data_IF_398818676020
#
_entry.id   IF_398818676020
#
_cell.length_a   1.000
_cell.length_b   1.000
_cell.length_c   1.000
_cell.angle_alpha   90.00
_cell.angle_beta   90.00
_cell.angle_gamma   90.00
#
_symmetry.space_group_name_H-M   'P 1'
#
loop_
_entity.id
_entity.type
_entity.pdbx_description
1 polymer ?
#
# COMPACT_ATOMS: atom_id res chain seq x y z
N UNK A 1 -0.72 11.20 13.02
CA UNK A 1 -1.64 12.23 11.97
C UNK A 1 -2.35 10.78 11.23
N UNK A 2 -4.06 11.00 11.14
CA UNK A 2 -4.33 10.24 10.17
C UNK A 2 -4.46 10.44 8.77
N UNK A 3 -3.49 9.65 8.30
CA UNK A 3 -3.48 9.42 6.43
C UNK A 3 -4.33 8.47 5.70
N UNK A 4 -4.87 7.35 6.57
CA UNK A 4 -6.10 6.51 5.78
C UNK A 4 -6.70 6.98 5.31
N UNK A 5 -7.14 6.08 3.80
CA UNK A 5 -8.11 6.67 3.57
C UNK A 5 -8.93 5.07 2.62
N UNK A 6 -10.22 4.52 3.62
CA UNK A 6 -11.14 3.49 3.78
C UNK A 6 -12.07 3.33 4.28
N UNK A 7 -13.34 3.20 3.63
CA UNK A 7 -14.51 2.42 4.27
C UNK A 7 -14.33 1.33 4.19
N UNK A 8 -15.39 1.13 5.20
CA UNK A 8 -15.83 -0.42 5.74
C UNK A 8 -17.05 -0.07 5.97
N UNK A 9 -17.83 -0.84 5.74
CA UNK A 9 -19.64 -1.03 5.48
C UNK A 9 -19.68 -2.60 6.06
N UNK A 10 -20.09 -3.11 7.26
CA UNK A 10 -20.63 -4.13 8.12
C UNK A 10 -21.07 -4.92 7.07
N UNK A 11 -22.43 -4.39 6.70
CA UNK A 11 -23.55 -5.50 5.95
C UNK A 11 -23.56 -4.71 4.90
N UNK A 12 -23.76 -5.76 3.85
CA UNK A 12 -24.58 -5.64 2.59
C UNK A 12 -25.47 -6.82 2.02
N UNK A 13 -26.39 -5.78 1.43
CA UNK A 13 -26.90 -7.10 0.47
C UNK A 13 -26.87 -7.15 -0.89
N UNK A 14 -26.07 -8.29 -1.36
CA UNK A 14 -26.38 -8.71 -2.36
C UNK A 14 -27.39 -9.37 -3.29
N UNK A 15 -27.10 -8.88 -4.80
CA UNK A 15 -28.50 -9.73 -5.09
C UNK A 15 -28.80 -11.51 -5.14
N UNK A 16 -29.38 -11.78 -4.70
CA UNK A 16 -30.02 -13.29 -4.96
C UNK A 16 -28.98 -13.82 -3.50
N UNK A 17 -28.53 -13.32 -2.48
CA UNK A 17 -28.58 -13.61 -1.04
C UNK A 17 -29.41 -13.02 -0.17
N UNK A 18 -30.14 -13.91 0.67
CA UNK A 18 -31.44 -13.85 1.33
C UNK A 18 -30.86 -14.19 3.37
N UNK A 19 -29.65 -13.97 3.44
CA UNK A 19 -29.01 -14.34 4.60
C UNK A 19 -27.68 -14.10 4.83
N UNK A 20 -27.28 -13.93 5.77
CA UNK A 20 -25.69 -13.46 6.06
C UNK A 20 -25.41 -12.39 6.07
N UNK A 21 -23.98 -11.37 7.01
CA UNK A 21 -23.37 -10.44 7.27
C UNK A 21 -21.98 -10.40 5.94
N UNK A 22 -22.58 -9.47 4.98
CA UNK A 22 -21.70 -9.21 4.10
C UNK A 22 -20.64 -7.98 3.78
N UNK A 23 -19.57 -7.52 4.98
CA UNK A 23 -18.52 -6.83 4.98
C UNK A 23 -18.41 -6.73 3.26
N UNK A 24 -17.99 -5.19 3.49
CA UNK A 24 -17.24 -4.47 2.24
C UNK A 24 -16.35 -3.52 3.02
N UNK A 25 -14.83 -3.54 1.94
CA UNK A 25 -13.84 -2.71 2.42
C UNK A 25 -13.50 -1.96 1.41
N UNK A 26 -13.94 -0.75 1.28
CA UNK A 26 -13.00 0.67 0.03
C UNK A 26 -11.72 0.82 0.42
N UNK A 27 -10.51 0.02 -0.29
CA UNK A 27 -9.36 1.24 -0.04
C UNK A 27 -8.82 1.94 -1.26
N UNK A 28 -8.72 3.40 -0.60
CA UNK A 28 -8.09 4.27 -1.57
C UNK A 28 -6.39 4.75 -1.57
N UNK A 29 -5.90 4.33 -3.20
CA UNK A 29 -5.01 5.22 -2.32
C UNK A 29 -4.57 6.89 -2.24
N UNK A 30 -5.63 7.92 -2.67
CA UNK A 30 -6.04 9.08 -1.99
C UNK A 30 -7.22 9.62 -1.49
N UNK A 31 -7.16 10.76 -1.07
CA UNK A 31 -8.43 11.00 -0.19
C UNK A 31 -9.50 10.84 -1.02
N UNK A 32 -11.03 10.46 -0.91
CA UNK A 32 -12.04 10.93 -1.32
C UNK A 32 -12.66 12.55 -1.02
N UNK A 33 -12.06 13.15 -1.94
CA UNK A 33 -12.36 14.93 -1.84
C UNK A 33 -12.23 15.61 -3.59
N UNK A 34 -13.15 16.04 -3.34
CA UNK A 34 -13.43 16.70 -4.94
C UNK A 34 -12.47 17.15 -5.50
N UNK A 35 -11.42 18.05 -4.87
CA UNK A 35 -10.06 18.50 -5.35
C UNK A 35 -8.71 17.55 -5.40
N UNK A 36 -9.09 16.30 -4.71
CA UNK A 36 -7.91 15.47 -5.48
C UNK A 36 -8.55 14.21 -6.41
N UNK A 37 -9.79 13.77 -6.36
CA UNK A 37 -10.07 13.63 -7.47
C UNK A 37 -10.16 13.86 -8.50
N UNK A 38 -10.19 14.86 -8.79
CA UNK A 38 -10.49 16.16 -9.97
C UNK A 38 -8.82 16.55 -11.04
N UNK A 39 -7.52 16.55 -9.36
CA UNK A 39 -6.37 16.41 -9.67
C UNK A 39 -5.82 15.63 -10.13
N UNK A 40 -5.82 14.77 -9.37
CA UNK A 40 -5.01 13.19 -9.41
C UNK A 40 -5.84 12.21 -9.89
N UNK A 41 -4.95 11.22 -10.76
CA UNK A 41 -5.36 10.39 -10.71
C UNK A 41 -4.60 9.10 -9.22
N UNK A 42 -6.02 8.55 -9.10
CA UNK A 42 -6.05 7.45 -7.63
C UNK A 42 -6.91 6.59 -8.01
N UNK A 43 -6.35 5.07 -7.29
CA UNK A 43 -7.11 3.83 -7.67
C UNK A 43 -7.94 3.93 -6.06
N UNK A 44 -8.95 3.23 -6.31
CA UNK A 44 -9.30 2.35 -5.34
C UNK A 44 -9.80 1.02 -5.46
N UNK A 45 -9.56 -0.14 -4.32
CA UNK A 45 -10.08 -0.95 -4.32
C UNK A 45 -10.53 -1.76 -3.29
N UNK A 46 -12.07 -2.85 -3.71
CA UNK A 46 -12.84 -3.08 -3.24
C UNK A 46 -12.62 -4.44 -3.10
N UNK A 47 -12.90 -4.90 -1.65
CA UNK A 47 -12.79 -6.55 -0.83
C UNK A 47 -14.24 -6.79 -0.67
N UNK A 48 -15.08 -7.91 -1.08
CA UNK A 48 -16.14 -8.57 -0.85
C UNK A 48 -15.69 -9.44 0.18
N UNK A 49 -16.56 -9.33 1.48
CA UNK A 49 -16.21 -10.84 2.24
C UNK A 49 -15.39 -11.06 2.90
N UNK A 50 -14.24 -10.27 2.75
CA UNK A 50 -13.11 -10.48 3.97
C UNK A 50 -13.24 -9.98 4.87
N UNK A 51 -13.53 -10.92 5.84
CA UNK A 51 -14.27 -10.42 7.34
C UNK A 51 -13.02 -9.87 7.79
N UNK A 52 -12.11 -10.80 7.97
CA UNK A 52 -10.59 -10.42 9.01
C UNK A 52 -10.15 -8.77 8.08
N UNK A 53 -10.04 -8.69 7.05
CA UNK A 53 -9.42 -6.97 6.45
C UNK A 53 -10.79 -6.01 7.15
N UNK A 54 -11.94 -6.34 7.14
CA UNK A 54 -13.17 -5.52 7.84
C UNK A 54 -12.77 -5.43 9.37
N UNK A 55 -12.36 -6.38 9.82
CA UNK A 55 -12.61 -6.44 11.53
C UNK A 55 -11.11 -5.68 11.80
N UNK A 56 -10.10 -5.50 10.87
CA UNK A 56 -8.53 -5.37 11.15
C UNK A 56 -8.71 -3.70 10.89
N UNK A 57 -9.39 -3.06 9.98
CA UNK A 57 -9.57 -1.61 9.49
C UNK A 57 -10.79 -0.87 10.33
N UNK A 58 -12.04 -1.73 10.69
CA UNK A 58 -12.91 -1.54 11.95
C UNK A 58 -12.46 -1.44 13.17
N UNK A 59 -11.24 -1.87 13.37
CA UNK A 59 -10.76 -1.60 14.60
C UNK A 59 -9.42 -0.86 14.69
N UNK A 60 -8.96 -0.16 13.76
CA UNK A 60 -8.22 0.87 13.17
C UNK A 60 -9.07 1.87 13.72
N UNK A 61 -10.29 1.77 12.91
CA UNK A 61 -11.38 3.31 12.83
C UNK A 61 -11.88 3.52 14.26
N UNK A 62 -12.05 2.05 14.86
CA UNK A 62 -12.44 2.30 16.58
C UNK A 62 -11.18 3.11 17.71
N UNK A 63 -10.32 2.57 17.02
CA UNK A 63 -8.85 2.84 17.90
C UNK A 63 -8.97 4.56 17.36
N UNK A 64 -8.88 5.03 16.42
CA UNK A 64 -8.91 6.55 15.57
C UNK A 64 -10.24 7.35 16.86
N UNK A 65 -11.26 6.59 16.44
CA UNK A 65 -12.03 7.42 16.79
C UNK A 65 -12.52 7.49 18.62
N UNK A 66 -11.38 6.42 19.24
CA UNK A 66 -11.20 6.49 20.61
C UNK A 66 -10.18 7.51 20.99
N UNK A 67 -9.41 7.09 20.53
CA UNK A 67 -8.49 8.37 20.69
C UNK A 67 -8.69 10.05 20.57
N UNK A 68 -9.30 10.53 19.73
CA UNK A 68 -9.93 11.74 18.90
C UNK A 68 -10.52 12.42 20.36
N UNK A 69 -11.42 11.56 20.90
CA UNK A 69 -12.20 11.77 22.13
C UNK A 69 -11.26 12.51 22.86
N UNK A 70 -11.58 13.95 23.96
CA UNK A 70 -10.95 14.78 24.44
C UNK A 70 -10.48 14.18 25.57
N UNK A 71 -11.63 13.13 26.45
CA UNK A 71 -11.28 13.02 27.53
C UNK A 71 -10.22 11.76 27.55
N UNK A 72 -9.83 10.85 26.45
CA UNK A 72 -9.27 10.00 26.43
C UNK A 72 -8.05 10.13 25.94
N UNK A 73 -7.61 11.29 24.77
CA UNK A 73 -6.52 11.58 24.22
C UNK A 73 -5.50 10.71 23.75
N UNK A 74 -5.72 9.04 23.48
CA UNK A 74 -4.97 7.66 23.60
C UNK A 74 -3.98 7.82 25.15
N UNK A 75 -4.44 8.26 26.16
CA UNK A 75 -3.62 8.22 27.49
C UNK A 75 -4.10 6.64 27.97
N UNK A 76 -4.58 5.88 27.61
CA UNK A 76 -5.23 4.60 28.23
C UNK A 76 -4.95 3.58 26.55
N UNK A 77 -4.93 2.17 26.81
CA UNK A 77 -5.15 0.86 25.54
C UNK A 77 -6.87 0.87 26.36
N UNK A 78 -7.53 1.17 27.06
CA UNK A 78 -8.89 0.84 27.44
C UNK A 78 -9.72 0.30 26.44
N UNK A 79 -10.05 1.74 25.37
CA UNK A 79 -10.36 1.79 24.37
C UNK A 79 -10.44 1.30 23.22
N UNK A 80 -8.65 1.44 22.76
CA UNK A 80 -8.21 0.48 21.51
C UNK A 80 -8.34 -0.73 21.42
N UNK A 81 -9.28 -1.64 20.56
CA UNK A 81 -9.57 -2.15 20.18
C UNK A 81 -8.68 -3.43 20.47
N UNK A 82 -9.07 -4.30 21.76
CA UNK A 82 -8.01 -5.74 21.94
C UNK A 82 -8.64 -6.94 21.43
N UNK A 83 -8.11 -7.82 20.68
CA UNK A 83 -8.55 -9.38 20.37
C UNK A 83 -9.19 -9.10 18.27
N UNK A 84 -8.82 -7.92 17.74
CA UNK A 84 -9.13 -7.90 16.48
C UNK A 84 -8.23 -8.33 15.49
N UNK A 85 -6.81 -9.04 16.14
CA UNK A 85 -5.64 -9.47 15.67
C UNK A 85 -4.80 -8.17 15.66
N UNK A 86 -5.30 -6.66 15.64
CA UNK A 86 -3.96 -6.21 15.73
C UNK A 86 -3.17 -6.36 16.60
N UNK A 87 -2.00 -5.50 17.19
CA UNK A 87 -0.41 -5.60 17.17
C UNK A 87 -0.59 -4.49 18.16
N UNK A 88 -1.05 -3.64 18.85
CA UNK A 88 -0.69 -2.69 19.22
C UNK A 88 -0.20 -2.11 20.15
N UNK A 89 1.28 -1.36 20.65
CA UNK A 89 1.72 -0.58 21.36
C UNK A 89 1.89 0.61 21.61
N UNK A 90 2.33 1.28 22.64
CA UNK A 90 2.41 3.11 23.05
C UNK A 90 3.95 2.88 22.67
N UNK A 91 4.21 4.06 21.92
CA UNK A 91 5.48 4.28 21.76
C UNK A 91 5.73 5.63 21.48
N UNK A 92 6.60 6.50 21.61
CA UNK A 92 6.46 7.92 21.50
C UNK A 92 5.56 8.57 21.72
N UNK A 93 4.71 8.54 22.65
CA UNK A 93 3.20 9.21 22.42
C UNK A 93 2.05 8.87 21.58
N UNK A 94 2.39 7.88 20.52
CA UNK A 94 1.93 7.23 20.03
C UNK A 94 1.22 5.84 19.92
N UNK A 95 0.27 5.15 19.65
CA UNK A 95 0.10 3.93 19.08
C UNK A 95 1.00 3.33 17.97
N UNK A 96 1.66 2.32 17.86
CA UNK A 96 1.99 1.77 16.89
C UNK A 96 1.67 0.45 16.50
N UNK A 97 1.65 -0.37 15.69
CA UNK A 97 1.74 -1.70 15.17
C UNK A 97 2.83 -1.98 15.24
N UNK A 98 2.96 -3.49 16.36
CA UNK A 98 4.11 -4.31 16.30
C UNK A 98 4.31 -5.20 15.27
N UNK A 99 3.76 -5.94 14.35
CA UNK A 99 3.57 -6.49 13.50
C UNK A 99 3.75 -6.39 12.07
N UNK A 100 4.78 -6.71 11.22
CA UNK A 100 5.00 -6.19 10.23
C UNK A 100 3.78 -6.40 9.51
N UNK A 101 2.73 -7.16 9.32
CA UNK A 101 1.64 -7.67 8.66
C UNK A 101 0.74 -8.35 9.35
N UNK A 102 -0.33 -8.26 9.16
CA UNK A 102 -1.57 -9.16 9.22
C UNK A 102 -2.41 -10.13 8.43
N UNK A 103 -1.94 -11.16 7.66
CA UNK A 103 -3.12 -12.07 7.29
C UNK A 103 -4.48 -11.62 7.41
N UNK A 104 -5.21 -11.94 6.33
CA UNK A 104 -6.81 -11.82 6.79
C UNK A 104 -7.72 -13.35 6.39
N UNK A 105 -8.44 -13.40 5.77
CA UNK A 105 -9.25 -14.46 5.48
C UNK A 105 -8.37 -15.69 5.00
N UNK A 106 -8.46 -17.00 5.31
CA UNK A 106 -7.69 -17.71 4.53
C UNK A 106 -7.86 -17.96 2.89
N UNK A 107 -7.28 -18.26 1.98
CA UNK A 107 -7.71 -18.50 0.87
C UNK A 107 -7.27 -17.32 0.49
N UNK A 108 -7.71 -16.17 0.82
CA UNK A 108 -7.83 -14.66 -0.30
C UNK A 108 -5.85 -14.24 -0.76
N UNK A 109 -4.98 -14.92 -0.24
CA UNK A 109 -3.75 -14.48 -0.41
C UNK A 109 -3.02 -13.06 -0.47
N UNK A 110 -4.76 -12.18 1.19
CA UNK A 110 -4.41 -10.64 1.14
C UNK A 110 -3.77 -10.78 2.58
N UNK A 111 -3.35 -9.65 2.90
CA UNK A 111 -2.42 -9.14 3.94
C UNK A 111 -2.41 -7.91 3.77
N UNK A 112 -2.69 -7.25 5.48
CA UNK A 112 -2.88 -5.40 5.40
C UNK A 112 -1.31 -5.39 6.53
N UNK A 113 -0.94 -4.14 6.08
CA UNK A 113 0.79 -3.58 6.88
C UNK A 113 0.06 -1.95 7.60
N UNK A 114 -0.35 -2.37 8.80
CA UNK A 114 -0.59 -0.42 9.13
C UNK A 114 0.80 0.13 9.77
N UNK A 115 0.71 1.49 10.12
CA UNK A 115 1.49 2.53 10.41
C UNK A 115 1.56 3.30 11.19
N UNK A 116 1.80 3.72 12.37
CA UNK A 116 3.00 3.92 12.34
C UNK A 116 3.68 2.59 12.61
N UNK A 117 5.11 2.16 12.46
CA UNK A 117 5.69 0.52 13.45
C UNK A 117 6.70 1.70 13.87
N UNK A 118 7.05 0.36 15.34
CA UNK A 118 8.29 0.90 15.58
C UNK A 118 9.42 0.60 14.68
N UNK A 119 10.62 1.47 15.08
CA UNK A 119 12.38 1.18 14.87
C UNK A 119 12.76 -0.21 14.54
N UNK A 120 12.20 -0.84 15.42
CA UNK A 120 12.81 -2.55 15.54
C UNK A 120 11.45 -3.03 14.82
N UNK A 121 10.85 -3.32 14.12
CA UNK A 121 10.19 -3.46 13.15
C UNK A 121 10.51 -3.07 11.93
N UNK A 122 11.02 -4.39 10.49
CA UNK A 122 11.39 -4.13 9.56
C UNK A 122 10.51 -2.51 8.77
N UNK A 123 11.21 -2.69 7.38
CA UNK A 123 10.35 -1.83 6.72
C UNK A 123 9.18 -2.44 5.80
N UNK A 124 8.25 -2.42 5.90
CA UNK A 124 7.53 -3.36 5.00
C UNK A 124 7.68 -3.30 3.71
N UNK A 125 7.82 -2.19 2.73
CA UNK A 125 8.26 -2.11 1.49
C UNK A 125 9.43 -2.73 1.31
N UNK A 126 10.25 -2.58 2.07
CA UNK A 126 11.58 -3.62 1.72
C UNK A 126 11.45 -5.14 1.81
N UNK A 127 10.79 -5.51 2.93
CA UNK A 127 10.07 -6.68 3.55
C UNK A 127 9.37 -7.48 2.33
N UNK A 128 8.82 -7.03 1.73
CA UNK A 128 8.42 -7.39 0.24
C UNK A 128 9.18 -7.29 -0.90
N UNK A 129 10.36 -7.18 -1.05
CA UNK A 129 11.55 -7.30 -2.24
C UNK A 129 12.35 -8.98 -1.45
N UNK A 130 12.39 -9.19 -0.19
CA UNK A 130 12.95 -10.10 0.49
C UNK A 130 11.82 -11.79 -0.09
N UNK A 131 12.80 -12.93 -0.46
CA UNK A 131 12.69 -13.86 -1.16
C UNK A 131 12.08 -13.69 -2.34
N UNK A 132 11.88 -12.56 -3.56
CA UNK A 132 12.10 -12.46 -4.51
C UNK A 132 13.06 -13.02 -5.51
N UNK A 133 12.51 -14.32 -6.36
CA UNK A 133 13.49 -14.30 -7.32
C UNK A 133 13.37 -14.09 -8.45
N UNK A 134 14.16 -13.56 -8.90
CA UNK A 134 14.47 -12.65 -10.27
C UNK A 134 14.38 -13.46 -11.72
N UNK A 135 14.34 -15.05 -11.49
CA UNK A 135 14.33 -16.23 -11.89
C UNK A 135 12.35 -16.39 -12.51
N UNK A 136 11.75 -15.70 -11.51
CA UNK A 136 10.24 -15.97 -11.48
C UNK A 136 9.65 -14.84 -11.69
N UNK A 137 10.10 -13.90 -10.53
CA UNK A 137 9.33 -12.68 -10.25
C UNK A 137 10.56 -11.46 -11.39
N UNK A 138 10.60 -11.91 -12.07
CA UNK A 138 11.24 -11.23 -13.19
C UNK A 138 11.05 -9.99 -13.27
N UNK A 139 9.89 -9.10 -13.18
CA UNK A 139 9.04 -7.83 -13.13
C UNK A 139 8.93 -7.09 -12.54
N UNK A 140 9.65 -6.27 -11.80
CA UNK A 140 9.04 -5.13 -10.63
C UNK A 140 8.61 -3.93 -11.57
N UNK A 141 7.25 -3.39 -11.08
CA UNK A 141 6.97 -2.08 -11.65
C UNK A 141 6.17 -1.33 -10.20
N UNK A 142 6.92 -0.17 -10.15
CA UNK A 142 6.40 1.24 -8.74
C UNK A 142 5.72 2.07 -9.78
N UNK A 143 4.63 2.51 -9.07
CA UNK A 143 4.38 3.94 -9.46
C UNK A 143 3.71 4.32 -8.25
N UNK A 144 4.67 5.83 -8.10
CA UNK A 144 4.70 6.18 -6.42
C UNK A 144 4.33 7.77 -6.72
N UNK A 145 3.35 8.17 -5.47
CA UNK A 145 3.00 9.79 -5.62
C UNK A 145 3.94 10.43 -4.86
N UNK A 146 4.36 10.12 -3.91
CA UNK A 146 5.63 10.67 -3.23
C UNK A 146 6.95 9.53 -2.90
N UNK A 147 8.51 10.09 -2.62
CA UNK A 147 9.48 9.56 -2.16
C UNK A 147 10.07 10.65 -1.52
N UNK A 148 10.98 10.34 -0.53
CA UNK A 148 11.48 11.10 0.44
C UNK A 148 13.10 10.77 -0.10
N UNK A 149 13.91 11.61 0.86
CA UNK A 149 15.23 11.70 0.43
C UNK A 149 16.10 10.00 1.35
N UNK A 150 15.44 10.18 2.58
CA UNK A 150 15.88 9.12 3.54
C UNK A 150 15.63 7.32 2.75
N UNK A 151 13.89 7.45 2.83
CA UNK A 151 13.54 6.45 1.69
C UNK A 151 13.90 6.20 0.57
N UNK A 152 14.09 7.23 0.31
CA UNK A 152 14.94 7.02 -1.18
C UNK A 152 16.34 5.94 -0.81
N UNK A 153 17.16 6.80 -0.16
CA UNK A 153 18.24 5.56 0.10
C UNK A 153 18.42 4.24 0.54
N UNK A 154 16.93 4.17 0.93
CA UNK A 154 16.65 2.82 1.67
C UNK A 154 16.33 1.75 0.62
N UNK A 155 15.42 2.39 0.16
CA UNK A 155 14.60 1.21 -1.23
C UNK A 155 15.64 1.21 -2.19
N UNK A 156 16.26 2.19 -2.77
CA UNK A 156 17.72 2.34 -3.85
C UNK A 156 18.57 1.32 -3.59
N UNK A 157 18.87 0.65 -2.58
CA UNK A 157 19.71 -0.70 -2.02
C UNK A 157 19.01 -2.13 -2.62
N UNK A 158 18.15 -2.07 -2.07
CA UNK A 158 16.96 -3.13 -2.64
C UNK A 158 16.32 -3.15 -4.19
N UNK A 159 16.49 -2.14 -4.47
CA UNK A 159 15.98 -2.68 -5.76
C UNK A 159 17.67 -2.14 -6.73
N UNK A 160 18.69 -1.68 -6.78
CA UNK A 160 19.92 -2.38 -7.28
C UNK A 160 20.47 -3.77 -6.75
N UNK A 161 19.85 -3.93 -5.77
CA UNK A 161 20.36 -5.62 -5.63
C UNK A 161 19.07 -6.35 -6.43
N UNK A 162 17.94 -6.21 -6.43
CA UNK A 162 17.06 -6.94 -7.37
C UNK A 162 17.77 -7.00 -8.55
N UNK A 163 17.85 -5.79 -8.92
CA UNK A 163 18.94 -5.53 -11.04
C UNK A 163 19.68 -6.65 -11.12
N UNK A 164 20.83 -6.19 -10.17
CA UNK A 164 22.35 -7.20 -10.18
C UNK A 164 21.82 -8.51 -10.09
N UNK A 165 20.38 -8.98 -9.73
CA UNK A 165 20.03 -10.28 -9.71
C UNK A 165 19.06 -10.80 -10.76
N UNK A 166 19.11 -9.82 -11.75
CA UNK A 166 18.24 -10.02 -12.88
C UNK A 166 17.25 -9.80 -13.07
N UNK A 167 16.45 -9.12 -12.28
CA UNK A 167 15.14 -8.23 -11.82
C UNK A 167 15.24 -7.15 -12.90
N UNK A 168 14.00 -6.89 -13.85
CA UNK A 168 13.61 -5.68 -14.35
C UNK A 168 12.80 -4.29 -13.60
N UNK A 169 13.29 -4.05 -12.68
CA UNK A 169 12.92 -2.97 -12.26
C UNK A 169 12.56 -1.29 -12.93
N UNK A 170 11.65 -0.89 -12.83
CA UNK A 170 10.82 0.80 -13.54
C UNK A 170 10.23 1.10 -11.99
N UNK A 171 10.84 2.56 -11.87
CA UNK A 171 10.01 3.30 -11.03
C UNK A 171 9.22 4.52 -12.04
N UNK A 172 7.63 4.78 -12.22
CA UNK A 172 6.91 5.84 -12.80
C UNK A 172 6.58 6.83 -11.41
N UNK A 173 7.19 8.06 -11.07
CA UNK A 173 6.85 8.83 -9.99
C UNK A 173 5.49 9.69 -10.91
N UNK A 174 5.28 10.53 -9.57
CA UNK A 174 4.47 11.52 -10.08
C UNK A 174 4.55 12.82 -10.54
N UNK A 175 3.67 13.22 -11.61
CA UNK A 175 4.39 15.06 -12.23
C UNK A 175 3.99 15.59 -10.47
N UNK A 176 4.70 17.13 -10.52
CA UNK A 176 4.62 17.69 -9.59
C UNK A 176 3.64 18.53 -9.56
N UNK A 177 2.29 19.08 -8.55
CA UNK A 177 1.12 19.60 -9.01
C UNK A 177 0.67 20.08 -7.63
N UNK A 178 1.27 21.24 -7.35
CA UNK A 178 0.37 22.04 -5.98
C UNK A 178 1.35 21.50 -4.97
N UNK A 179 2.50 20.22 -5.00
CA UNK A 179 3.01 20.26 -3.92
C UNK A 179 4.29 19.32 -4.21
N UNK A 180 5.46 19.30 -3.54
CA UNK A 180 6.58 18.52 -3.85
C UNK A 180 6.43 16.80 -3.29
N UNK A 181 6.68 16.85 -4.56
CA UNK A 181 6.44 14.81 -4.99
C UNK A 181 7.95 14.19 -4.39
N UNK A 182 8.83 14.76 -4.68
CA UNK A 182 10.87 14.58 -4.47
C UNK A 182 11.22 15.27 -4.66
N UNK A 183 12.64 15.33 -4.05
CA UNK A 183 13.49 16.32 -3.94
C UNK A 183 14.57 15.84 -5.28
N UNK A 184 15.23 17.23 -5.78
CA UNK A 184 16.40 16.55 -6.46
C UNK A 184 17.26 16.09 -6.20
N UNK A 185 17.80 15.40 -4.75
CA UNK A 185 18.39 14.40 -4.42
C UNK A 185 17.49 13.12 -4.38
N UNK A 186 16.51 12.59 -4.33
CA UNK A 186 15.47 11.61 -4.97
C UNK A 186 16.17 11.05 -6.06
N UNK A 187 15.74 12.12 -7.00
CA UNK A 187 16.45 12.19 -8.12
C UNK A 187 18.49 11.71 -8.81
N UNK A 188 18.70 12.20 -8.14
CA UNK A 188 20.35 11.90 -8.00
C UNK A 188 20.71 10.23 -7.18
N UNK A 189 19.93 10.44 -6.38
CA UNK A 189 20.21 8.84 -5.72
C UNK A 189 19.76 7.53 -6.79
N UNK A 190 18.50 7.89 -7.70
CA UNK A 190 18.10 7.05 -8.32
C UNK A 190 18.86 6.50 -9.59
N UNK A 191 19.51 7.97 -10.15
CA UNK A 191 20.50 8.00 -11.20
C UNK A 191 21.78 7.10 -10.89
N UNK A 192 22.51 8.05 -9.64
CA UNK A 192 23.55 6.90 -9.19
C UNK A 192 23.38 5.65 -8.79
N UNK A 193 22.10 5.09 -8.78
CA UNK A 193 22.25 3.59 -8.95
C UNK A 193 21.75 3.12 -9.95
N UNK A 194 21.95 4.07 -11.00
CA UNK A 194 20.87 3.14 -12.35
C UNK A 194 19.78 2.76 -12.64
N UNK A 195 18.65 3.09 -11.64
CA UNK A 195 17.23 2.51 -11.41
C UNK A 195 16.54 3.38 -12.56
N UNK A 196 15.87 2.58 -13.38
CA UNK A 196 15.24 3.39 -14.60
C UNK A 196 13.71 4.26 -13.65
N UNK A 197 13.75 5.20 -14.10
CA UNK A 197 12.49 5.80 -14.03
C UNK A 197 12.26 6.56 -14.27
N UNK A 198 10.73 7.14 -14.36
CA UNK A 198 10.07 8.63 -15.60
C UNK A 198 9.07 8.94 -14.45
N UNK A 199 8.66 10.16 -14.95
CA UNK A 199 7.44 11.15 -13.94
C UNK A 199 5.94 10.22 -15.31
N UNK A 200 5.31 10.32 -14.95
CA UNK A 200 4.09 10.22 -15.30
C UNK A 200 3.41 11.43 -16.47
N UNK A 201 2.89 11.76 -17.30
CA UNK A 201 2.47 13.04 -17.50
C UNK A 201 1.53 13.70 -17.18
N UNK A 202 0.66 13.08 -16.09
CA UNK A 202 0.15 14.01 -15.24
C UNK A 202 0.44 14.06 -13.65
N UNK A 203 -0.55 14.70 -12.77
CA UNK A 203 -0.06 14.17 -11.40
C UNK A 203 -1.09 13.11 -11.40
N UNK A 204 -0.07 12.15 -10.22
CA UNK A 204 -0.82 10.53 -9.28
C UNK A 204 -0.53 10.64 -8.20
N UNK A 205 -2.21 10.21 -7.40
CA UNK A 205 -2.07 10.02 -5.74
C UNK A 205 -1.88 8.39 -5.87
N UNK A 206 -0.74 8.01 -7.09
CA UNK A 206 -0.86 6.10 -6.55
C UNK A 206 -0.04 5.74 -5.47
N UNK A 207 0.13 4.56 -5.22
CA UNK A 207 1.22 4.23 -4.42
C UNK A 207 0.93 2.51 -4.51
N UNK A 208 1.67 2.23 -5.94
CA UNK A 208 1.96 1.05 -6.38
C UNK A 208 3.04 0.19 -6.40
N UNK A 209 3.55 -1.23 -6.02
CA UNK A 209 4.16 -1.68 -6.55
C UNK A 209 3.69 -3.08 -6.96
N UNK A 210 4.23 -4.02 -8.23
CA UNK A 210 3.57 -4.91 -8.74
C UNK A 210 4.85 -5.38 -8.79
N UNK A 211 4.88 -7.02 -8.47
CA UNK A 211 6.36 -7.93 -8.08
C UNK A 211 5.49 -8.80 -9.14
N UNK A 212 5.71 -9.57 -10.16
CA UNK A 212 5.27 -10.84 -10.95
C UNK A 212 6.36 -11.02 -12.19
N UNK A 213 5.59 -11.75 -12.86
CA UNK A 213 6.82 -12.58 -13.50
C UNK A 213 6.49 -11.53 -15.16
N UNK A 214 6.97 -12.02 -16.08
CA UNK A 214 7.16 -11.65 -17.82
C UNK A 214 5.71 -11.24 -18.12
N UNK A 215 5.68 -12.30 -18.02
CA UNK A 215 4.02 -13.24 -19.03
C UNK A 215 3.13 -13.62 -18.36
N UNK A 216 2.47 -13.77 -16.92
CA UNK A 216 1.14 -14.20 -16.29
C UNK A 216 1.09 -12.89 -15.53
N UNK A 217 -0.38 -13.31 -14.63
CA UNK A 217 -0.75 -12.61 -13.63
C UNK A 217 -0.38 -12.77 -12.43
N UNK A 218 0.58 -13.75 -11.83
CA UNK A 218 0.80 -14.66 -10.56
C UNK A 218 1.68 -14.07 -10.03
N UNK A 219 1.42 -13.05 -9.80
CA UNK A 219 2.38 -12.09 -8.68
C UNK A 219 1.67 -11.35 -6.91
N UNK A 220 2.45 -10.51 -6.78
CA UNK A 220 1.73 -9.41 -5.67
C UNK A 220 2.25 -8.26 -5.81
N UNK A 221 0.86 -8.03 -5.58
CA UNK A 221 0.33 -6.43 -5.51
C UNK A 221 0.49 -5.28 -3.98
N UNK A 222 1.29 -4.84 -4.30
CA UNK A 222 0.86 -3.74 -2.84
C UNK A 222 0.12 -2.03 -3.41
N UNK A 223 -0.47 -2.10 -2.42
CA UNK A 223 -1.21 -0.62 -3.08
C UNK A 223 -2.08 0.00 -1.32
N UNK A 224 -1.90 1.03 -0.97
CA UNK A 224 -2.37 1.61 0.02
C UNK A 224 -2.12 2.77 0.16
N UNK A 225 -2.38 3.47 1.73
CA UNK A 225 -1.97 5.14 1.46
C UNK A 225 -0.79 5.52 1.84
N UNK A 226 0.14 4.24 2.42
CA UNK A 226 1.40 4.97 2.47
C UNK A 226 2.29 5.26 1.07
N UNK A 227 2.67 6.50 1.29
CA UNK A 227 3.94 6.76 0.11
C UNK A 227 5.16 6.63 0.69
N UNK A 228 5.78 6.66 -0.23
CA UNK A 228 7.71 5.98 0.07
C UNK A 228 8.36 6.79 1.10
N UNK A 229 8.16 7.42 2.25
CA UNK A 229 8.34 8.47 2.81
C UNK A 229 8.89 7.86 4.28
N UNK A 230 9.96 8.37 5.20
CA UNK A 230 9.70 7.72 6.67
C UNK A 230 8.57 8.29 7.24
N UNK A 231 8.08 9.57 6.99
CA UNK A 231 6.90 9.69 7.95
C UNK A 231 5.60 8.84 7.60
N UNK A 232 5.53 8.21 6.21
CA UNK A 232 4.37 7.52 6.15
C UNK A 232 5.00 5.67 6.70
N UNK A 233 6.11 5.65 7.35
CA UNK A 233 6.05 4.64 8.05
C UNK A 233 6.11 4.47 9.63
N UNK A 234 6.68 5.32 10.07
CA UNK A 234 7.22 5.74 11.45
C UNK A 234 6.23 6.74 12.16
N UNK A 235 5.33 7.59 11.30
CA UNK A 235 4.31 8.62 12.04
C UNK A 235 2.95 9.15 11.90
N UNK A 236 2.66 8.63 10.47
CA UNK A 236 1.21 8.67 9.92
C UNK A 236 0.77 7.28 10.57
N UNK A 237 -0.75 7.90 10.61
CA UNK A 237 -1.05 6.26 9.84
C UNK A 237 -1.74 6.14 9.02
N UNK A 238 -1.16 5.04 8.64
CA UNK A 238 -1.25 4.49 6.96
C UNK A 238 -1.80 2.74 7.05
N UNK A 239 -1.74 2.41 6.06
CA UNK A 239 -1.75 1.04 5.16
C UNK A 239 -1.34 0.96 4.22
N UNK A 240 -0.35 -0.20 3.77
CA UNK A 240 -0.49 -1.34 2.83
C UNK A 240 -1.43 -2.53 2.56
N UNK A 241 -2.02 -2.76 1.94
CA UNK A 241 -2.35 -3.74 1.57
C UNK A 241 -1.76 -4.78 0.66
N UNK A 242 -1.32 -5.70 0.72
CA UNK A 242 -0.86 -6.49 -0.43
C UNK A 242 -1.53 -8.36 -0.44
N UNK A 243 -1.65 -7.89 -1.77
CA UNK A 243 -2.56 -9.28 -2.49
C UNK A 243 -1.43 -10.24 -3.44
N UNK A 244 -1.03 -11.10 -2.67
CA UNK A 244 -0.38 -11.92 -3.40
C UNK A 244 -1.33 -13.32 -3.92
N UNK A 245 -1.37 -13.61 -5.24
CA UNK A 245 -1.98 -14.04 -6.48
C UNK A 245 -1.44 -15.45 -6.63
N UNK A 246 -0.68 -15.56 -5.30
CA UNK A 246 -0.37 -17.17 -5.59
C UNK A 246 -0.88 -17.71 -4.39
N UNK A 247 -1.01 -17.07 -3.49
CA UNK A 247 -1.64 -17.85 -1.82
C UNK A 247 -3.46 -17.37 -1.61
N UNK A 248 -3.66 -16.71 -2.83
CA UNK A 248 -5.31 -16.85 -3.35
C UNK A 248 -5.37 -18.16 -4.03
N UNK A 249 -6.30 -18.59 -3.65
CA UNK A 249 -6.95 -20.61 -3.83
C UNK A 249 -8.53 -19.83 -4.02
N UNK A 250 -9.07 -20.93 -5.52
CA UNK A 250 -10.47 -21.60 -5.58
C UNK A 250 -11.00 -19.82 -6.12
N UNK A 251 -11.90 -19.53 -5.50
CA UNK A 251 -12.76 -18.12 -6.34
C UNK A 251 -11.59 -16.81 -6.27
N UNK A 252 -10.90 -17.08 -5.31
CA UNK A 252 -10.06 -15.71 -5.07
C UNK A 252 -9.20 -15.83 -6.03
N UNK A 253 -8.17 -16.63 -6.46
CA UNK A 253 -7.08 -16.38 -7.21
C UNK A 253 -7.64 -15.87 -9.00
N UNK A 254 -8.88 -16.73 -9.14
CA UNK A 254 -8.88 -15.64 -10.57
C UNK A 254 -9.59 -13.88 -10.01
N UNK A 255 -10.05 -13.48 -9.59
CA UNK A 255 -9.94 -12.11 -9.22
C UNK A 255 -8.55 -11.36 -8.53
N UNK A 256 -7.89 -12.23 -7.77
CA UNK A 256 -6.42 -11.63 -7.32
C UNK A 256 -5.70 -11.30 -8.75
N UNK A 257 -6.25 -12.63 -9.34
CA UNK A 257 -4.82 -12.34 -11.38
C UNK A 257 -5.02 -11.64 -12.19
N UNK A 258 -6.85 -11.25 -12.04
CA UNK A 258 -7.29 -10.37 -12.97
C UNK A 258 -6.88 -8.29 -12.43
N UNK A 259 -7.36 -8.54 -11.07
CA UNK A 259 -7.08 -6.84 -10.54
C UNK A 259 -5.11 -7.16 -10.50
N UNK A 260 -4.28 -8.22 -10.85
CA UNK A 260 -3.07 -7.89 -10.93
C UNK A 260 -2.53 -7.25 -12.69
N UNK A 261 -3.29 -8.30 -13.00
CA UNK A 261 -3.77 -7.74 -15.21
C UNK A 261 -4.26 -6.09 -15.23
N UNK A 262 -4.98 -5.53 -14.85
CA UNK A 262 -5.68 -4.34 -14.30
C UNK A 262 -4.42 -3.50 -13.96
N UNK A 263 -3.62 -3.58 -12.50
CA UNK A 263 -3.21 -2.45 -12.29
C UNK A 263 -1.83 -2.36 -12.98
N UNK A 264 -1.21 -4.04 -13.69
CA UNK A 264 -0.02 -3.88 -14.79
C UNK A 264 -0.38 -3.11 -16.11
N UNK A 265 -1.67 -3.22 -16.73
CA UNK A 265 -1.63 -2.25 -17.71
C UNK A 265 -1.99 -1.05 -17.51
N UNK A 266 -2.34 -0.69 -16.07
CA UNK A 266 -2.74 0.72 -15.82
C UNK A 266 -0.99 1.37 -15.45
N UNK A 267 -0.47 0.31 -14.74
CA UNK A 267 1.29 0.81 -14.53
C UNK A 267 1.74 1.34 -16.04
N UNK A 268 1.28 0.48 -17.07
CA UNK A 268 2.02 0.79 -18.70
C UNK A 268 1.42 2.02 -18.74
N UNK A 269 -0.11 1.73 -19.10
CA UNK A 269 -0.84 3.24 -19.22
C UNK A 269 -0.34 4.74 -19.16
N UNK A 270 -0.28 4.21 -17.51
CA UNK A 270 0.49 5.55 -17.01
C UNK A 270 1.88 6.18 -17.56
N UNK A 271 2.49 5.26 -17.63
CA UNK A 271 3.65 4.56 -18.07
C UNK A 271 3.77 5.65 -19.38
N UNK A 272 2.55 5.80 -20.53
CA UNK A 272 3.00 6.08 -21.81
C UNK A 272 2.85 7.67 -21.56
N UNK A 273 3.77 8.19 -22.78
CA UNK A 273 4.08 9.75 -22.37
C UNK A 273 4.64 9.91 -21.41
N UNK A 274 5.15 9.43 -20.45
CA UNK A 274 5.95 9.72 -19.38
C UNK A 274 7.43 10.42 -19.99
N UNK A 275 7.85 11.51 -18.79
CA UNK A 275 8.57 12.60 -19.50
C UNK A 275 9.80 12.23 -18.13
N UNK A 276 11.38 13.25 -18.69
CA UNK A 276 12.06 13.01 -17.66
C UNK A 276 11.46 14.30 -16.25
N UNK A 277 11.68 12.99 -15.02
CA UNK A 277 11.26 13.90 -14.00
C UNK A 277 12.21 15.05 -13.78
N UNK A 278 11.46 16.43 -13.64
CA UNK A 278 12.59 17.61 -13.38
C UNK A 278 12.29 18.08 -11.39
#
# INVERSE_FOLDING_TARGET
LNHEKFITISDTNYPGETSGVHPVVMQSSGNIARSQIRTYLQEATVFYDDYSMWDLLQARADGMVYCAKSNTKCKSSSGVPSGHGLTLRKSRGIWVDTAIRHYTDPDRGTAIAFSPQPTSTADYYISQFDGVDCAVDSRIRIAMFKMTDEKSATMVKSLASLQKRGCDVQILMSRSYGSTVFSSKVLKTLKSAKIPFKCAAFPMHTKLILIGPKYSNSGRILTGTANMSVAGLRYSEEHVITIDTRRAVGEYQESAQRLFGEYMTQWYELSQGGRTCK
#
